data_IF_120285852826
#
_entry.id   IF_120285852826
#
_cell.length_a   1.000
_cell.length_b   1.000
_cell.length_c   1.000
_cell.angle_alpha   90.00
_cell.angle_beta   90.00
_cell.angle_gamma   90.00
#
_symmetry.space_group_name_H-M   'P 1'
#
loop_
_entity.id
_entity.type
_entity.pdbx_description
1 polymer ?
#
# COMPACT_ATOMS: atom_id res chain seq x y z
N UNK A 1 -11.57 -11.78 -13.21
CA UNK A 1 -11.26 -12.98 -12.42
C UNK A 1 -10.30 -12.47 -11.06
N UNK A 2 -11.15 -12.09 -10.45
CA UNK A 2 -10.07 -11.56 -9.46
C UNK A 2 -10.58 -12.58 -7.95
N UNK A 3 -9.81 -13.67 -7.78
CA UNK A 3 -10.04 -14.72 -6.61
C UNK A 3 -10.04 -13.69 -5.66
N UNK A 4 -11.88 -13.66 -5.14
CA UNK A 4 -11.90 -13.63 -3.53
C UNK A 4 -11.05 -14.12 -2.39
N UNK A 5 -9.85 -13.66 -1.84
CA UNK A 5 -9.15 -14.41 -0.71
C UNK A 5 -10.01 -14.59 0.16
N UNK A 6 -10.44 -15.71 0.41
CA UNK A 6 -11.58 -16.23 1.46
C UNK A 6 -10.97 -16.44 2.84
N UNK A 7 -11.93 -15.34 3.19
CA UNK A 7 -11.43 -14.83 4.98
C UNK A 7 -11.82 -16.66 5.61
N UNK A 8 -11.26 -16.94 6.82
CA UNK A 8 -11.10 -18.21 7.44
C UNK A 8 -9.82 -18.16 7.98
N UNK A 9 -9.32 -17.49 8.78
CA UNK A 9 -8.90 -17.93 9.96
C UNK A 9 -8.08 -16.12 11.01
N UNK A 10 -7.94 -15.07 10.57
CA UNK A 10 -7.02 -14.44 11.66
C UNK A 10 -6.96 -13.08 10.39
N UNK A 11 -8.32 -12.34 10.62
CA UNK A 11 -8.45 -11.32 10.28
C UNK A 11 -7.42 -10.40 10.84
N UNK A 12 -6.54 -10.36 11.91
CA UNK A 12 -5.95 -9.40 12.56
C UNK A 12 -4.66 -9.59 11.93
N UNK A 13 -4.27 -9.97 10.93
CA UNK A 13 -2.70 -10.16 10.70
C UNK A 13 -2.82 -10.23 8.89
N UNK A 14 -3.60 -9.52 8.29
CA UNK A 14 -3.93 -9.46 7.07
C UNK A 14 -2.67 -8.45 6.96
N UNK A 15 -1.48 -8.60 5.79
CA UNK A 15 -0.72 -8.02 5.39
C UNK A 15 -0.90 -6.79 4.56
N UNK A 16 -2.24 -7.39 3.89
CA UNK A 16 -3.00 -6.65 2.53
C UNK A 16 -3.74 -4.93 3.19
N UNK A 17 -4.27 -5.01 4.08
CA UNK A 17 -4.63 -3.73 4.66
C UNK A 17 -3.77 -2.66 5.05
N UNK A 18 -2.55 -3.30 6.25
CA UNK A 18 -1.65 -2.73 6.58
C UNK A 18 -0.76 -1.96 5.37
N UNK A 19 -0.25 -3.08 4.19
CA UNK A 19 0.42 -1.75 2.96
C UNK A 19 -0.88 -1.12 2.46
N UNK A 20 -2.17 -1.09 2.88
CA UNK A 20 -3.18 0.73 2.38
C UNK A 20 -2.48 1.19 3.42
N UNK A 21 -2.85 1.49 4.63
CA UNK A 21 -2.38 2.10 5.94
C UNK A 21 -0.75 2.78 5.76
N UNK A 22 0.04 1.99 5.47
CA UNK A 22 1.25 2.17 5.82
C UNK A 22 1.69 3.28 4.52
N UNK A 23 0.69 3.13 3.05
CA UNK A 23 0.88 3.59 2.00
C UNK A 23 0.55 5.24 2.09
N UNK A 24 -0.95 5.21 2.90
CA UNK A 24 -1.70 6.33 3.29
C UNK A 24 -0.74 7.05 4.24
N UNK A 25 -0.42 6.65 5.27
CA UNK A 25 0.42 7.29 6.11
C UNK A 25 1.61 8.20 5.85
N UNK A 26 2.61 7.35 4.66
CA UNK A 26 3.85 7.62 4.34
C UNK A 26 3.62 8.94 3.32
N UNK A 27 2.13 9.17 2.33
CA UNK A 27 1.77 10.25 1.43
C UNK A 27 1.24 11.11 2.54
N UNK A 28 0.76 10.88 3.64
CA UNK A 28 0.62 12.26 4.49
C UNK A 28 1.33 12.74 5.05
N UNK A 29 2.44 12.00 5.80
CA UNK A 29 3.55 12.42 6.17
C UNK A 29 5.05 13.46 5.24
N UNK A 30 4.75 12.86 4.18
CA UNK A 30 5.26 13.86 2.90
C UNK A 30 4.23 14.89 2.61
N UNK A 31 3.40 15.41 3.37
CA UNK A 31 2.20 16.70 3.10
C UNK A 31 1.58 16.31 1.79
N UNK A 32 1.55 15.62 0.90
CA UNK A 32 0.86 15.42 -0.39
C UNK A 32 -0.82 14.51 -0.48
N UNK A 33 -1.38 15.82 -1.08
CA UNK A 33 -2.61 14.71 -1.76
C UNK A 33 -2.58 12.98 -2.33
N UNK A 34 -3.41 12.63 -2.90
CA UNK A 34 -3.86 11.81 -3.42
C UNK A 34 -3.36 12.07 -5.30
N UNK A 35 -3.73 13.27 -5.79
CA UNK A 35 -3.57 14.28 -7.06
C UNK A 35 -2.17 14.59 -7.15
N UNK A 36 -1.68 15.16 -5.84
CA UNK A 36 -0.39 15.09 -6.32
C UNK A 36 0.76 14.01 -5.99
N UNK A 37 0.65 13.11 -5.44
CA UNK A 37 1.23 11.61 -5.52
C UNK A 37 0.99 10.89 -6.82
N UNK A 38 -0.30 11.20 -7.11
CA UNK A 38 -0.62 10.66 -8.59
C UNK A 38 0.44 11.41 -9.85
N UNK A 39 0.75 12.89 -9.49
CA UNK A 39 1.22 13.41 -10.36
C UNK A 39 2.68 12.93 -10.14
N UNK A 40 3.46 12.81 -9.16
CA UNK A 40 4.35 12.33 -9.20
C UNK A 40 4.96 10.71 -9.49
N UNK A 41 4.56 10.16 -8.89
CA UNK A 41 4.41 8.45 -9.33
C UNK A 41 4.05 8.14 -10.58
N UNK A 42 3.35 8.90 -11.25
CA UNK A 42 2.18 8.26 -12.60
C UNK A 42 1.36 7.21 -12.21
N UNK A 43 1.29 7.29 -11.20
CA UNK A 43 0.24 6.00 -10.92
C UNK A 43 -1.24 6.84 -10.63
N UNK A 44 -2.65 6.26 -10.75
CA UNK A 44 -3.58 7.26 -11.05
C UNK A 44 -4.07 7.14 -9.53
N UNK A 45 -4.66 8.52 -9.54
CA UNK A 45 -5.32 9.10 -7.57
C UNK A 45 -6.40 7.95 -7.78
N UNK A 46 -7.13 7.77 -8.59
CA UNK A 46 -8.04 5.97 -7.83
C UNK A 46 -7.64 4.82 -7.73
N UNK A 47 -6.15 4.80 -8.36
CA UNK A 47 -5.47 3.76 -7.78
C UNK A 47 -5.03 3.78 -6.79
N UNK A 48 -4.05 5.18 -6.19
CA UNK A 48 -3.85 5.47 -4.95
C UNK A 48 -4.97 5.30 -4.10
N UNK A 49 -6.03 5.71 -4.10
CA UNK A 49 -7.36 6.03 -2.99
C UNK A 49 -8.14 4.04 -2.68
N UNK A 50 -7.72 3.35 -4.03
CA UNK A 50 -8.13 2.06 -4.09
C UNK A 50 -6.93 1.34 -3.07
N UNK A 51 -5.51 1.63 -3.21
CA UNK A 51 -4.72 0.83 -2.59
C UNK A 51 -4.65 1.17 -1.09
N UNK A 52 -5.03 2.27 -0.92
CA UNK A 52 -4.92 2.96 0.53
C UNK A 52 -6.19 2.58 1.66
N UNK A 53 -7.31 1.99 0.88
CA UNK A 53 -8.55 1.45 1.45
C UNK A 53 -8.58 -0.22 1.33
N UNK A 54 -7.23 -0.27 1.04
CA UNK A 54 -7.33 -2.15 0.82
C UNK A 54 -8.28 -2.91 -0.37
N UNK A 55 -9.08 -2.05 -1.58
CA UNK A 55 -9.93 -2.10 -2.14
C UNK A 55 -9.25 -3.20 -3.41
N UNK A 56 -7.68 -3.20 -4.11
CA UNK A 56 -6.98 -3.80 -5.02
C UNK A 56 -5.64 -3.90 -4.00
N UNK A 57 -5.02 -5.41 -4.36
CA UNK A 57 -3.65 -5.76 -3.98
C UNK A 57 -2.63 -4.80 -5.35
N UNK A 58 -1.35 -3.69 -4.62
CA UNK A 58 -1.50 -3.06 -5.91
C UNK A 58 -0.04 -4.25 -6.02
N UNK A 59 0.82 -3.82 -7.01
CA UNK A 59 1.94 -4.63 -7.94
C UNK A 59 3.26 -3.99 -7.21
N UNK A 60 4.53 -4.69 -7.01
CA UNK A 60 5.61 -4.71 -6.40
C UNK A 60 6.16 -3.25 -7.64
N UNK A 61 5.68 -3.05 -8.51
CA UNK A 61 6.33 -1.54 -9.77
C UNK A 61 5.33 -0.53 -9.04
N UNK A 62 3.93 -0.94 -8.80
CA UNK A 62 3.00 -0.02 -8.29
C UNK A 62 3.77 0.63 -7.23
N UNK A 63 4.09 -0.03 -6.01
CA UNK A 63 4.52 0.46 -4.80
C UNK A 63 6.00 1.04 -5.12
N UNK A 64 6.70 0.63 -5.40
CA UNK A 64 8.22 1.46 -5.99
C UNK A 64 7.89 2.68 -6.70
N UNK A 65 6.83 2.65 -7.81
CA UNK A 65 6.58 4.42 -8.35
C UNK A 65 5.89 5.20 -7.05
N UNK A 66 5.08 4.56 -6.18
CA UNK A 66 4.86 5.05 -5.39
C UNK A 66 5.84 6.58 -4.29
N UNK A 67 6.72 5.12 -4.11
CA UNK A 67 7.49 5.46 -2.99
C UNK A 67 8.64 6.43 -3.69
N UNK A 68 8.87 6.13 -5.12
CA UNK A 68 9.81 7.16 -5.56
C UNK A 68 9.03 8.63 -5.67
N UNK A 69 7.70 8.60 -5.92
CA UNK A 69 6.28 9.73 -6.33
C UNK A 69 6.32 10.33 -4.59
N UNK A 70 7.06 9.78 -3.50
CA UNK A 70 7.34 10.37 -2.26
C UNK A 70 8.73 11.07 -1.66
N UNK A 71 9.49 10.63 -2.74
CA UNK A 71 11.28 10.78 -2.55
C UNK A 71 11.15 9.82 -1.50
N UNK A 72 10.77 8.96 -1.15
CA UNK A 72 11.19 7.58 0.14
C UNK A 72 11.59 6.15 -0.80
N UNK A 73 12.53 5.55 -0.50
CA UNK A 73 12.86 3.96 -0.68
C UNK A 73 11.89 2.88 -0.30
N UNK A 74 11.40 1.93 -1.09
CA UNK A 74 10.54 1.10 -0.47
C UNK A 74 11.86 -0.05 0.28
N UNK A 75 11.36 -0.38 1.44
CA UNK A 75 11.69 -1.32 2.32
C UNK A 75 11.11 -2.61 2.32
N UNK A 76 11.54 -4.26 2.12
CA UNK A 76 10.47 -5.21 2.49
C UNK A 76 11.70 -5.76 3.53
N UNK A 77 11.02 -6.03 4.89
CA UNK A 77 11.90 -6.61 5.78
C UNK A 77 10.83 -8.32 6.16
N UNK A 78 11.31 -9.23 6.41
CA UNK A 78 10.79 -10.63 7.08
C UNK A 78 11.37 -10.31 8.80
N UNK A 79 10.00 -10.27 9.94
CA UNK A 79 10.32 -10.34 10.92
C UNK A 79 10.12 -12.18 11.92
N UNK A 80 10.63 -12.00 12.72
CA UNK A 80 10.19 -13.55 13.66
C UNK A 80 8.79 -13.18 13.77
N UNK A 81 8.12 -14.59 13.41
CA UNK A 81 7.03 -14.54 14.00
C UNK A 81 7.11 -15.07 15.66
N UNK A 82 6.69 -13.93 16.53
CA UNK A 82 6.84 -14.67 18.17
C UNK A 82 5.50 -15.27 18.27
N UNK A 83 5.31 -16.94 18.16
CA UNK A 83 3.68 -17.25 18.78
C UNK A 83 3.88 -16.74 20.23
N UNK A 84 2.26 -16.08 20.38
CA UNK A 84 2.06 -15.95 21.41
C UNK A 84 0.94 -16.70 22.06
#
# INVERSE_FOLDING_TARGET
MTKAYNSGADARNDVYPQIGEALARARRECGLTQDQLADRSGVSRITIGRIEQAHINPSFRTLEALAHGMDRELTISFEERVES
#
